data_IF_696122573626
#
_entry.id   IF_696122573626
#
_cell.length_a   1.000
_cell.length_b   1.000
_cell.length_c   1.000
_cell.angle_alpha   90.00
_cell.angle_beta   90.00
_cell.angle_gamma   90.00
#
_symmetry.space_group_name_H-M   'P 1'
#
loop_
_entity.id
_entity.type
_entity.pdbx_description
1 polymer ?
#
# COMPACT_ATOMS: atom_id res chain seq x y z
N UNK A 1 -17.22 6.56 -41.16
CA UNK A 1 -17.16 6.55 -39.55
C UNK A 1 -15.85 5.90 -39.30
N UNK A 2 -15.10 6.71 -38.99
CA UNK A 2 -14.19 6.88 -37.96
C UNK A 2 -14.09 6.02 -36.48
N UNK A 3 -14.48 4.70 -36.39
CA UNK A 3 -14.55 4.17 -35.42
C UNK A 3 -13.02 4.33 -34.37
N UNK A 4 -13.01 5.73 -33.69
CA UNK A 4 -11.54 5.24 -33.19
C UNK A 4 -11.79 4.84 -31.84
N UNK A 5 -10.80 3.54 -32.08
CA UNK A 5 -10.80 2.43 -30.96
C UNK A 5 -10.02 3.97 -29.71
N UNK A 6 -10.93 3.92 -28.85
CA UNK A 6 -10.68 3.89 -27.61
C UNK A 6 -9.87 3.14 -26.56
N UNK A 7 -8.57 3.16 -27.23
CA UNK A 7 -7.74 2.81 -26.08
C UNK A 7 -8.52 2.90 -24.72
N UNK A 8 -8.83 1.81 -23.88
CA UNK A 8 -9.05 1.99 -22.18
C UNK A 8 -7.44 2.14 -21.83
N UNK A 9 -7.22 3.23 -21.20
CA UNK A 9 -6.20 3.33 -20.30
C UNK A 9 -6.83 3.03 -18.72
N UNK A 10 -6.52 2.58 -18.03
CA UNK A 10 -6.61 2.42 -16.82
C UNK A 10 -5.37 2.80 -15.83
N UNK A 11 -5.85 3.48 -14.80
CA UNK A 11 -5.01 3.98 -13.80
C UNK A 11 -5.18 2.88 -12.58
N UNK A 12 -3.88 2.13 -12.16
CA UNK A 12 -4.08 1.53 -12.01
C UNK A 12 -2.70 1.58 -10.52
N UNK A 13 -3.66 1.71 -9.31
CA UNK A 13 -3.63 2.09 -7.59
C UNK A 13 -2.84 0.70 -7.46
N UNK A 14 -2.19 0.83 -6.12
CA UNK A 14 -1.24 -0.72 -5.30
C UNK A 14 -1.39 0.37 -4.32
N UNK A 15 -2.00 -0.59 -3.06
CA UNK A 15 -1.59 -0.25 -1.53
C UNK A 15 -1.06 -1.53 -1.32
N UNK A 16 0.39 -1.63 -0.46
CA UNK A 16 1.93 -2.54 -0.37
C UNK A 16 2.35 -1.41 1.19
N UNK A 17 1.47 -2.67 2.40
CA UNK A 17 2.96 -2.97 3.59
C UNK A 17 3.97 -3.63 3.13
N UNK A 18 4.95 -3.11 3.58
CA UNK A 18 6.33 -3.47 2.87
C UNK A 18 6.84 -4.49 3.98
N UNK A 19 5.81 -4.78 5.09
CA UNK A 19 6.08 -5.56 6.18
C UNK A 19 8.15 -5.22 6.51
N UNK A 20 7.93 -3.85 7.59
CA UNK A 20 9.39 -3.04 7.42
C UNK A 20 10.38 -3.38 6.57
N UNK A 21 10.44 -2.05 5.85
CA UNK A 21 11.50 -1.98 4.97
C UNK A 21 12.60 -0.74 5.42
N UNK A 22 13.65 -1.59 6.07
CA UNK A 22 14.38 -0.74 6.96
C UNK A 22 15.89 -0.69 6.01
N UNK A 23 16.83 0.15 6.24
CA UNK A 23 18.18 -0.01 5.79
C UNK A 23 18.62 -0.94 7.00
N UNK A 24 20.22 -0.97 6.81
CA UNK A 24 20.97 -1.48 8.04
C UNK A 24 21.99 -0.44 8.75
N UNK A 25 21.63 0.88 8.78
CA UNK A 25 22.62 1.46 9.43
C UNK A 25 21.62 1.78 10.38
N UNK A 26 22.05 2.49 11.97
CA UNK A 26 21.32 3.22 12.55
C UNK A 26 21.48 4.64 12.83
N UNK A 27 19.94 5.33 12.47
CA UNK A 27 19.57 6.80 12.89
C UNK A 27 19.84 6.67 14.27
N UNK A 28 20.55 7.60 14.48
CA UNK A 28 20.78 7.98 15.80
C UNK A 28 19.53 8.63 16.95
N UNK A 29 18.95 9.10 15.50
CA UNK A 29 17.19 10.07 16.42
C UNK A 29 15.69 9.01 16.31
N UNK A 30 16.00 7.53 16.10
CA UNK A 30 14.83 6.62 15.99
C UNK A 30 15.45 5.12 16.63
N UNK A 31 14.51 4.44 16.86
CA UNK A 31 15.13 3.51 17.53
C UNK A 31 14.35 2.11 16.48
N UNK A 32 15.72 2.24 15.80
CA UNK A 32 15.59 0.88 14.70
C UNK A 32 16.38 -0.37 14.77
N UNK A 33 16.72 -0.33 16.07
CA UNK A 33 17.52 -0.86 16.38
C UNK A 33 17.42 -2.78 16.43
N UNK A 34 16.16 -2.91 16.08
CA UNK A 34 15.83 -4.56 15.58
C UNK A 34 15.95 -4.28 14.21
N UNK A 35 16.27 -3.84 13.14
CA UNK A 35 16.88 -3.99 12.17
C UNK A 35 18.37 -3.61 11.95
N UNK A 36 19.06 -3.66 12.63
CA UNK A 36 20.92 -3.88 12.24
C UNK A 36 21.37 -5.21 12.45
N UNK A 37 22.73 -4.93 11.50
CA UNK A 37 23.19 -6.69 11.35
C UNK A 37 23.47 -7.40 12.58
N UNK A 38 23.48 -6.88 14.11
CA UNK A 38 23.71 -7.20 15.20
C UNK A 38 22.56 -7.33 15.80
N UNK A 39 21.35 -7.13 15.73
CA UNK A 39 19.85 -7.35 16.45
C UNK A 39 19.83 -9.17 15.85
N UNK A 40 18.33 -9.12 17.46
CA UNK A 40 18.03 -10.49 17.45
C UNK A 40 17.39 -10.80 15.82
N UNK A 41 16.74 -10.34 14.92
CA UNK A 41 16.66 -10.04 13.81
C UNK A 41 18.12 -10.67 12.27
N UNK A 42 18.86 -9.86 13.04
CA UNK A 42 20.09 -9.93 12.41
C UNK A 42 20.26 -9.43 11.06
N UNK A 43 19.45 -8.41 10.74
CA UNK A 43 19.13 -7.65 9.61
C UNK A 43 20.17 -7.27 8.71
N UNK A 44 20.99 -8.30 8.04
CA UNK A 44 22.12 -8.26 6.99
C UNK A 44 22.08 -7.04 5.92
N UNK A 45 22.86 -6.59 5.45
CA UNK A 45 22.85 -6.12 3.91
C UNK A 45 22.22 -7.33 2.75
N UNK A 46 22.54 -8.09 3.08
CA UNK A 46 22.34 -9.47 1.85
C UNK A 46 20.74 -9.45 2.51
N UNK A 47 20.27 -9.37 3.84
CA UNK A 47 18.40 -9.74 3.49
C UNK A 47 18.06 -8.22 3.03
N UNK A 48 18.21 -7.14 3.49
CA UNK A 48 17.53 -5.60 3.00
C UNK A 48 17.83 -6.22 1.26
N UNK A 49 18.83 -6.45 0.75
CA UNK A 49 19.13 -6.40 -0.59
C UNK A 49 18.25 -7.33 -1.30
N UNK A 50 17.80 -8.77 -0.41
CA UNK A 50 16.56 -9.45 -0.94
C UNK A 50 15.18 -8.77 -0.80
N UNK A 51 14.83 -8.10 0.56
CA UNK A 51 14.09 -7.26 0.71
C UNK A 51 13.41 -6.64 -0.28
N UNK A 52 14.20 -5.43 -0.84
CA UNK A 52 14.46 -4.67 -2.09
C UNK A 52 14.08 -5.77 -2.92
N UNK A 53 14.53 -7.04 -3.47
CA UNK A 53 14.43 -7.54 -4.50
C UNK A 53 13.02 -8.33 -4.47
N UNK A 54 12.61 -8.52 -3.56
CA UNK A 54 11.06 -9.13 -3.42
C UNK A 54 10.04 -8.27 -3.35
N UNK A 55 9.90 -7.08 -2.82
CA UNK A 55 9.17 -6.21 -3.11
C UNK A 55 9.35 -5.54 -4.74
N UNK A 56 10.42 -5.55 -4.95
CA UNK A 56 10.67 -4.72 -6.76
C UNK A 56 9.82 -5.84 -7.75
N UNK A 57 9.73 -7.01 -7.40
CA UNK A 57 9.15 -7.99 -8.13
C UNK A 57 7.21 -8.07 -7.85
N UNK A 58 7.43 -8.24 -6.58
CA UNK A 58 5.84 -7.70 -6.53
C UNK A 58 5.45 -6.76 -7.08
N UNK A 59 5.86 -5.24 -6.82
CA UNK A 59 5.64 -4.20 -7.36
C UNK A 59 5.00 -4.83 -9.26
N UNK A 60 6.26 -5.19 -9.84
CA UNK A 60 6.19 -5.57 -11.21
C UNK A 60 5.29 -6.45 -11.43
N UNK A 61 4.81 -7.40 -10.84
CA UNK A 61 3.94 -8.31 -11.00
C UNK A 61 2.77 -8.12 -10.73
N UNK A 62 2.49 -6.67 -10.44
CA UNK A 62 1.01 -6.47 -9.75
C UNK A 62 0.39 -5.75 -11.38
N UNK A 63 1.42 -5.50 -12.33
CA UNK A 63 1.07 -5.04 -13.47
C UNK A 63 -0.05 -5.33 -14.34
N UNK A 64 -0.07 -6.80 -13.84
CA UNK A 64 -0.75 -7.49 -15.42
C UNK A 64 -2.24 -7.17 -14.89
N UNK A 65 -3.05 -6.89 -16.16
CA UNK A 65 -4.57 -6.79 -16.03
C UNK A 65 -4.83 -7.64 -15.24
N UNK A 66 -4.92 -8.74 -15.27
CA UNK A 66 -5.95 -10.20 -14.95
C UNK A 66 -4.63 -10.85 -14.12
N UNK A 67 -4.60 -10.49 -13.00
CA UNK A 67 -3.60 -11.00 -11.44
C UNK A 67 -3.77 -12.79 -11.67
N UNK A 68 -4.96 -12.99 -11.99
CA UNK A 68 -5.33 -15.03 -11.96
C UNK A 68 -4.73 -15.67 -12.57
N UNK A 69 -4.01 -14.77 -13.79
CA UNK A 69 -3.12 -15.77 -14.82
C UNK A 69 -1.46 -15.44 -14.56
N UNK A 70 -1.02 -15.01 -13.40
CA UNK A 70 0.40 -14.92 -12.84
C UNK A 70 0.72 -16.05 -12.18
N UNK A 71 1.85 -16.54 -12.93
CA UNK A 71 2.14 -18.06 -12.49
C UNK A 71 1.08 -19.36 -12.75
N UNK A 72 0.18 -19.16 -13.36
CA UNK A 72 -0.64 -20.62 -14.32
C UNK A 72 0.34 -21.57 -15.26
N UNK A 73 0.99 -20.28 -16.10
CA UNK A 73 1.34 -21.44 -16.89
C UNK A 73 2.41 -22.31 -16.80
N UNK A 74 1.93 -23.71 -17.48
CA UNK A 74 2.55 -24.31 -17.19
C UNK A 74 3.87 -24.98 -18.28
N UNK A 75 4.59 -25.62 -17.75
CA UNK A 75 6.26 -25.89 -19.00
C UNK A 75 5.47 -26.04 -20.40
N UNK A 76 4.37 -26.96 -20.15
CA UNK A 76 4.01 -27.75 -21.46
C UNK A 76 2.67 -27.18 -22.54
N UNK A 77 2.40 -25.93 -22.04
CA UNK A 77 1.35 -25.44 -22.30
C UNK A 77 1.87 -24.17 -23.18
N UNK A 78 2.65 -23.49 -23.63
CA UNK A 78 2.85 -22.38 -23.52
C UNK A 78 1.95 -21.86 -24.85
N UNK A 79 0.72 -21.84 -24.51
CA UNK A 79 -0.21 -20.45 -24.20
C UNK A 79 0.25 -19.47 -23.24
N UNK A 80 1.21 -18.95 -23.68
CA UNK A 80 1.70 -17.39 -22.88
C UNK A 80 0.32 -16.65 -23.26
N UNK A 81 -0.29 -15.80 -21.74
CA UNK A 81 -1.13 -15.20 -21.83
C UNK A 81 -0.81 -13.95 -23.45
N UNK A 82 -1.67 -13.97 -24.21
CA UNK A 82 -1.31 -13.84 -25.66
C UNK A 82 -1.33 -12.32 -25.55
N UNK A 83 0.20 -11.83 -25.57
CA UNK A 83 0.51 -10.46 -25.38
C UNK A 83 -0.57 -9.60 -24.38
N UNK A 84 -0.85 -10.31 -23.28
CA UNK A 84 -1.49 -9.65 -22.44
C UNK A 84 -1.10 -8.12 -22.32
N UNK A 85 -1.98 -7.31 -22.03
CA UNK A 85 -1.78 -5.90 -21.63
C UNK A 85 -1.11 -5.91 -20.42
N UNK A 86 -0.31 -5.66 -19.88
CA UNK A 86 1.17 -5.36 -18.61
C UNK A 86 1.47 -3.95 -18.66
N UNK A 87 1.04 -2.95 -17.90
CA UNK A 87 1.69 -1.90 -17.74
C UNK A 87 2.11 -1.98 -16.00
N UNK A 88 3.34 -0.81 -15.91
CA UNK A 88 3.65 -0.61 -14.39
C UNK A 88 2.46 -0.12 -13.68
N UNK A 89 2.34 -0.61 -12.30
CA UNK A 89 0.99 0.41 -11.51
C UNK A 89 1.50 2.08 -11.70
N UNK A 90 0.54 2.62 -11.76
CA UNK A 90 0.63 4.28 -12.02
C UNK A 90 0.91 4.64 -10.41
N UNK A 91 0.53 3.85 -9.38
CA UNK A 91 0.51 4.79 -8.05
C UNK A 91 0.80 3.07 -7.10
N UNK A 92 1.90 3.10 -6.17
CA UNK A 92 2.33 2.29 -5.15
C UNK A 92 2.07 2.94 -3.97
N UNK A 93 0.94 2.87 -3.24
CA UNK A 93 1.25 3.40 -1.43
C UNK A 93 2.15 2.13 -0.62
N UNK A 94 3.28 3.32 -0.23
CA UNK A 94 3.88 1.91 0.41
C UNK A 94 3.41 2.01 2.25
N UNK A 95 3.61 1.05 3.58
CA UNK A 95 3.07 1.26 4.12
C UNK A 95 4.85 0.61 5.08
N UNK A 96 5.27 1.29 6.23
CA UNK A 96 6.49 0.69 6.86
C UNK A 96 7.57 0.86 6.25
N UNK A 97 7.64 1.84 5.41
CA UNK A 97 9.33 2.31 5.21
C UNK A 97 9.58 2.92 6.10
N UNK A 98 11.27 3.12 5.83
CA UNK A 98 11.85 3.85 6.77
C UNK A 98 12.33 5.34 6.51
N UNK A 99 12.74 5.60 5.82
CA UNK A 99 13.86 6.80 5.63
C UNK A 99 13.93 7.11 3.58
N UNK A 100 14.62 8.13 2.88
CA UNK A 100 14.62 8.30 1.46
C UNK A 100 15.41 7.25 1.13
N UNK A 101 16.79 6.88 1.71
CA UNK A 101 17.73 5.99 1.04
C UNK A 101 17.18 4.54 0.66
N UNK A 102 16.06 4.05 1.46
CA UNK A 102 15.58 2.55 1.36
C UNK A 102 15.08 3.14 -0.15
N UNK A 103 14.05 4.27 -0.27
CA UNK A 103 13.02 4.28 -1.07
C UNK A 103 14.12 4.82 -2.42
N UNK A 104 15.01 5.55 -2.86
CA UNK A 104 16.33 5.41 -3.18
C UNK A 104 16.90 4.25 -3.95
N UNK A 105 17.30 3.11 -3.26
CA UNK A 105 17.59 1.90 -3.35
C UNK A 105 16.66 1.39 -4.02
N UNK A 106 15.33 0.99 -3.46
CA UNK A 106 14.21 0.44 -3.74
C UNK A 106 13.68 1.02 -5.27
N UNK A 107 14.11 2.30 -5.83
CA UNK A 107 13.60 2.88 -7.06
C UNK A 107 14.72 2.87 -7.94
N UNK A 108 16.06 3.11 -7.63
CA UNK A 108 17.21 3.76 -8.42
C UNK A 108 18.10 2.45 -8.59
N UNK A 109 17.96 1.43 -7.78
CA UNK A 109 18.96 0.48 -7.70
C UNK A 109 18.32 -0.96 -7.51
N UNK A 110 17.42 -1.63 -7.71
CA UNK A 110 16.60 -2.30 -7.72
C UNK A 110 15.87 -3.03 -9.33
N UNK A 111 15.16 -3.84 -9.35
CA UNK A 111 14.53 -4.02 -10.50
C UNK A 111 13.51 -3.21 -11.15
N UNK A 112 13.23 -2.02 -10.82
CA UNK A 112 12.71 -0.99 -10.49
C UNK A 112 12.91 0.30 -10.81
N UNK A 113 14.52 0.51 -11.07
CA UNK A 113 14.82 1.07 -11.62
C UNK A 113 14.87 1.62 -13.14
N UNK A 114 14.57 0.75 -14.20
CA UNK A 114 14.25 0.82 -15.25
C UNK A 114 12.27 0.91 -15.72
N UNK A 115 11.87 1.01 -14.13
CA UNK A 115 10.45 1.50 -14.32
C UNK A 115 10.17 2.85 -13.91
N UNK A 116 11.38 3.88 -13.89
CA UNK A 116 11.10 5.39 -13.42
C UNK A 116 10.12 5.56 -12.51
N UNK A 117 10.06 5.09 -11.34
CA UNK A 117 9.01 5.65 -10.67
C UNK A 117 9.95 6.95 -10.28
N UNK A 118 9.53 7.76 -9.93
CA UNK A 118 9.21 8.88 -8.88
C UNK A 118 8.78 8.86 -7.26
N UNK A 119 8.99 9.23 -6.31
CA UNK A 119 8.18 9.32 -5.18
C UNK A 119 8.67 10.61 -4.10
N UNK A 120 7.45 10.32 -2.94
CA UNK A 120 7.16 11.28 -1.89
C UNK A 120 7.39 10.47 -1.08
N UNK A 121 7.22 10.88 0.36
CA UNK A 121 7.41 10.50 1.61
C UNK A 121 7.35 11.53 2.70
N UNK A 122 6.63 10.72 4.02
CA UNK A 122 6.54 11.55 5.17
C UNK A 122 8.29 11.40 5.73
N UNK A 123 8.64 12.40 6.81
CA UNK A 123 9.30 11.97 7.94
C UNK A 123 8.63 12.19 9.35
N UNK A 124 8.44 11.12 9.63
CA UNK A 124 7.30 11.49 10.52
C UNK A 124 8.06 11.37 12.15
N UNK A 125 7.17 11.34 12.95
CA UNK A 125 7.76 11.67 14.59
C UNK A 125 7.56 10.30 15.18
N UNK A 126 7.36 9.08 14.48
CA UNK A 126 7.38 8.52 15.08
C UNK A 126 8.62 7.69 15.19
N UNK A 127 8.90 6.88 16.38
CA UNK A 127 10.28 6.84 17.34
C UNK A 127 10.76 5.69 17.03
N UNK A 128 10.47 4.93 16.13
CA UNK A 128 10.99 3.95 15.38
C UNK A 128 11.18 3.92 14.16
N UNK A 129 11.10 5.20 13.39
CA UNK A 129 11.46 5.37 12.06
C UNK A 129 10.67 4.78 10.89
N UNK A 130 9.31 4.65 11.28
CA UNK A 130 8.39 4.28 10.34
C UNK A 130 7.68 5.41 9.50
N UNK A 131 7.93 5.12 8.12
CA UNK A 131 6.90 6.34 7.46
C UNK A 131 6.31 5.01 6.49
N UNK A 132 5.17 6.18 5.58
CA UNK A 132 4.47 6.42 4.34
C UNK A 132 5.49 6.52 3.24
N UNK A 133 4.48 6.30 2.23
CA UNK A 133 5.42 6.76 0.57
C UNK A 133 4.57 6.60 -0.20
N UNK A 134 4.10 7.35 -1.29
CA UNK A 134 3.91 7.02 -2.62
C UNK A 134 4.51 6.87 -3.72
N UNK A 135 4.88 5.75 -4.34
CA UNK A 135 5.24 6.08 -5.79
C UNK A 135 4.86 6.27 -7.08
N UNK A 136 4.86 7.04 -8.36
CA UNK A 136 4.25 6.96 -8.83
C UNK A 136 4.68 7.46 -10.41
N UNK A 137 3.84 7.33 -11.21
CA UNK A 137 4.65 6.96 -12.45
C UNK A 137 4.71 8.50 -13.21
N UNK A 138 5.76 9.35 -13.54
CA UNK A 138 5.69 10.56 -14.01
C UNK A 138 5.02 10.75 -15.15
N UNK A 139 4.89 10.01 -15.80
CA UNK A 139 3.95 10.15 -17.32
C UNK A 139 2.46 9.47 -17.11
N UNK A 140 1.92 9.30 -15.81
CA UNK A 140 0.72 9.76 -15.27
C UNK A 140 0.40 9.96 -14.09
N UNK A 141 1.24 10.77 -13.43
CA UNK A 141 0.93 11.30 -12.91
C UNK A 141 2.08 12.49 -12.54
N UNK A 142 1.60 14.36 -13.03
CA UNK A 142 2.75 15.53 -12.94
C UNK A 142 1.83 16.04 -11.38
N UNK A 143 2.84 15.65 -10.63
CA UNK A 143 2.71 16.44 -9.23
C UNK A 143 3.06 17.43 -8.86
N UNK A 144 1.83 18.07 -7.99
CA UNK A 144 2.33 19.91 -8.27
C UNK A 144 2.61 19.88 -6.91
N UNK A 145 2.49 18.95 -5.78
CA UNK A 145 2.51 19.17 -4.66
C UNK A 145 2.31 17.94 -3.46
N UNK A 146 3.33 17.77 -2.45
CA UNK A 146 2.70 17.13 -1.37
C UNK A 146 3.44 17.88 -0.22
N UNK A 147 2.39 17.02 0.99
CA UNK A 147 3.27 17.55 2.17
C UNK A 147 3.07 16.54 3.05
N UNK A 148 3.32 16.18 4.35
CA UNK A 148 2.96 15.74 5.49
C UNK A 148 2.06 16.01 6.37
N UNK A 149 1.05 15.76 7.03
CA UNK A 149 -0.60 15.97 7.47
C UNK A 149 0.32 15.51 9.45
N UNK A 150 0.55 16.58 10.00
CA UNK A 150 1.08 15.83 10.99
C UNK A 150 -0.36 15.43 12.45
N UNK A 151 -0.03 14.20 12.85
CA UNK A 151 -0.71 13.58 13.80
C UNK A 151 -0.52 13.92 14.71
N UNK A 152 -1.28 14.71 15.57
CA UNK A 152 -1.71 15.60 16.69
C UNK A 152 -1.68 14.27 17.96
N UNK A 153 -0.66 14.34 18.64
CA UNK A 153 -0.64 13.34 19.76
C UNK A 153 -1.69 13.95 21.11
N UNK A 154 -2.31 12.36 21.42
CA UNK A 154 -3.26 12.16 22.22
C UNK A 154 -2.10 12.84 23.80
N UNK A 155 -2.66 12.98 24.66
CA UNK A 155 -2.39 13.45 26.28
C UNK A 155 -1.74 12.07 26.74
N UNK A 156 -0.19 11.99 27.26
CA UNK A 156 0.44 10.62 27.65
C UNK A 156 0.35 9.50 26.41
N UNK A 157 0.74 10.30 25.28
CA UNK A 157 1.00 9.13 24.14
C UNK A 157 1.87 9.26 23.52
N UNK A 158 2.63 8.08 22.99
CA UNK A 158 3.87 8.42 21.83
C UNK A 158 3.26 8.87 20.84
N UNK A 159 4.18 9.75 19.78
CA UNK A 159 3.98 9.85 18.33
C UNK A 159 3.75 9.08 17.36
N UNK A 160 2.51 9.31 16.59
CA UNK A 160 2.41 7.98 15.56
C UNK A 160 2.60 9.10 14.53
N UNK A 161 2.76 8.30 13.43
CA UNK A 161 3.04 8.17 11.64
C UNK A 161 2.02 9.21 11.28
N UNK A 162 2.61 10.35 10.81
CA UNK A 162 2.13 11.42 9.92
C UNK A 162 1.03 10.81 8.60
N UNK A 163 -0.07 11.82 7.98
CA UNK A 163 -0.17 11.07 6.67
C UNK A 163 0.18 12.10 5.40
N UNK A 164 0.81 10.94 4.90
CA UNK A 164 1.28 11.76 3.45
C UNK A 164 -0.36 12.18 2.30
N UNK A 165 -0.06 13.65 2.12
CA UNK A 165 -0.75 14.18 0.98
C UNK A 165 0.15 14.75 -0.35
N UNK A 166 -0.56 13.99 -1.02
CA UNK A 166 0.18 14.32 -2.63
C UNK A 166 -0.63 15.09 -3.47
N UNK A 167 -1.12 15.83 -4.32
CA UNK A 167 -2.04 16.06 -5.76
C UNK A 167 -1.13 16.26 -6.49
N UNK A 168 -1.61 16.23 -7.45
CA UNK A 168 -0.72 16.37 -9.06
C UNK A 168 -1.57 16.04 -9.95
N UNK A 169 -1.65 16.47 -11.35
CA UNK A 169 -2.40 16.39 -12.94
C UNK A 169 -1.91 15.00 -13.10
N UNK A 170 -3.54 14.27 -13.69
CA UNK A 170 -3.68 12.45 -14.17
C UNK A 170 -3.99 13.16 -15.68
N UNK A 171 -3.43 11.78 -16.00
CA UNK A 171 -3.98 12.14 -17.92
C UNK A 171 -5.34 12.88 -18.56
N UNK A 172 -6.10 12.46 -17.98
CA UNK A 172 -7.73 13.39 -17.99
C UNK A 172 -7.57 15.14 -17.70
N UNK A 173 -6.53 15.22 -17.64
CA UNK A 173 -6.11 16.65 -16.54
C UNK A 173 -7.09 17.28 -16.28
N UNK A 174 -7.47 16.43 -14.79
CA UNK A 174 -7.96 16.81 -14.10
C UNK A 174 -7.19 16.34 -12.63
N UNK A 175 -7.41 16.97 -11.45
CA UNK A 175 -6.41 16.96 -10.20
C UNK A 175 -6.73 15.49 -9.48
N UNK A 176 -6.27 14.89 -9.28
CA UNK A 176 -5.98 13.70 -8.19
C UNK A 176 -5.09 13.92 -6.91
N UNK A 177 -5.58 13.97 -5.86
CA UNK A 177 -5.55 14.41 -4.84
C UNK A 177 -5.51 12.43 -3.50
N UNK A 178 -4.20 12.31 -3.34
CA UNK A 178 -4.05 11.32 -2.88
C UNK A 178 -3.30 10.95 -1.57
N UNK A 179 -3.93 10.51 -0.39
CA UNK A 179 -3.47 10.15 0.82
C UNK A 179 -2.79 9.15 1.30
N UNK A 180 -1.81 9.08 1.77
CA UNK A 180 -0.93 7.34 2.36
C UNK A 180 -1.12 7.10 3.80
N UNK A 181 -1.64 6.27 4.36
CA UNK A 181 -1.20 6.39 5.77
C UNK A 181 -0.97 5.33 5.94
N UNK A 182 -0.55 5.38 7.78
CA UNK A 182 -0.17 3.81 8.12
C UNK A 182 -0.72 3.98 10.01
N UNK A 183 -2.19 3.97 10.32
CA UNK A 183 -2.75 3.94 11.75
C UNK A 183 -1.93 2.98 12.21
N UNK A 184 -1.90 3.46 13.78
CA UNK A 184 -1.48 2.34 15.13
C UNK A 184 -2.13 1.39 15.16
N UNK A 185 -1.46 0.57 15.25
CA UNK A 185 -1.59 -0.68 15.90
C UNK A 185 -2.58 -0.78 16.54
N UNK A 186 -3.14 -2.69 16.76
CA UNK A 186 -4.03 -3.02 17.67
C UNK A 186 -3.11 -3.13 19.16
N UNK A 187 -2.35 -2.45 19.20
CA UNK A 187 -1.71 -2.90 20.55
C UNK A 187 -2.36 -2.54 21.50
N UNK A 188 -2.46 -3.13 22.90
CA UNK A 188 -3.13 -2.96 24.34
C UNK A 188 -4.69 -3.42 23.63
N UNK A 189 -4.95 -3.74 23.07
CA UNK A 189 -6.39 -3.86 22.73
C UNK A 189 -6.99 -3.25 21.90
N UNK A 190 -8.31 -3.19 21.56
CA UNK A 190 -9.13 -2.52 20.62
C UNK A 190 -9.75 -1.66 21.11
N UNK A 191 -9.77 -1.58 22.78
CA UNK A 191 -10.54 -0.56 23.53
C UNK A 191 -9.35 0.86 23.57
N UNK A 192 -8.37 0.01 23.88
CA UNK A 192 -7.42 1.21 24.12
C UNK A 192 -6.68 1.36 22.85
N UNK A 193 -6.85 0.95 22.28
CA UNK A 193 -5.78 1.89 20.44
C UNK A 193 -6.69 2.27 19.72
N UNK A 194 -8.45 2.13 19.99
CA UNK A 194 -9.04 2.72 18.99
C UNK A 194 -9.05 4.52 19.25
N UNK A 195 -8.65 5.23 20.13
CA UNK A 195 -8.75 6.65 19.83
C UNK A 195 -8.01 6.98 19.25
N UNK A 196 -6.80 6.48 19.05
CA UNK A 196 -5.42 6.82 18.54
C UNK A 196 -6.07 6.68 16.17
N UNK A 197 -6.89 5.72 16.12
CA UNK A 197 -7.01 5.83 15.69
C UNK A 197 -8.21 6.14 14.34
N UNK A 198 -9.11 6.72 15.71
CA UNK A 198 -9.71 7.92 15.46
C UNK A 198 -9.47 9.70 15.27
N UNK A 199 -8.26 9.01 15.89
CA UNK A 199 -7.70 10.72 16.08
C UNK A 199 -6.75 10.85 14.70
N UNK A 200 -6.18 9.38 14.20
CA UNK A 200 -5.76 9.88 12.84
C UNK A 200 -6.93 10.26 11.62
N UNK A 201 -8.25 9.24 11.62
CA UNK A 201 -9.16 9.33 10.94
C UNK A 201 -10.18 10.83 10.73
N UNK A 202 -9.77 11.73 11.72
CA UNK A 202 -10.70 13.17 12.14
C UNK A 202 -9.51 13.92 11.37
N UNK A 203 -8.21 14.04 11.44
CA UNK A 203 -7.33 14.73 11.04
C UNK A 203 -7.47 14.29 8.97
N UNK A 204 -7.50 13.39 8.60
CA UNK A 204 -7.70 12.76 7.77
C UNK A 204 -9.36 13.62 7.16
N UNK A 205 -9.86 13.23 7.78
CA UNK A 205 -11.56 13.94 7.37
C UNK A 205 -11.32 15.79 7.14
N UNK A 206 -10.57 16.24 8.34
CA UNK A 206 -10.56 17.40 8.06
C UNK A 206 -9.65 18.03 6.76
N UNK A 207 -8.74 17.29 6.84
CA UNK A 207 -8.05 17.34 5.19
C UNK A 207 -8.86 17.43 3.88
N UNK A 208 -9.41 16.28 4.18
CA UNK A 208 -10.66 15.91 2.30
C UNK A 208 -11.48 17.01 2.72
N UNK A 209 -12.00 17.39 3.77
CA UNK A 209 -13.38 18.08 3.72
C UNK A 209 -12.59 19.88 3.63
N UNK A 210 -11.40 19.91 3.79
CA UNK A 210 -10.80 21.03 2.60
C UNK A 210 -10.65 21.19 1.52
N UNK A 211 -10.77 19.82 0.84
CA UNK A 211 -10.33 19.66 -0.64
C UNK A 211 -11.87 20.23 -1.06
N UNK A 212 -12.88 19.12 -0.64
CA UNK A 212 -14.10 18.89 -0.91
C UNK A 212 -14.82 20.91 -1.04
N UNK A 213 -14.62 21.51 0.04
CA UNK A 213 -15.03 23.00 0.24
C UNK A 213 -14.42 23.86 -0.73
N UNK A 214 -13.02 23.29 -1.79
CA UNK A 214 -12.71 24.19 -2.85
C UNK A 214 -13.20 23.31 -4.43
N UNK A 215 -14.00 22.32 -4.38
CA UNK A 215 -14.40 21.41 -5.55
C UNK A 215 -15.26 20.11 -4.81
N UNK A 216 -16.42 20.28 -4.50
CA UNK A 216 -17.19 18.92 -4.41
C UNK A 216 -17.37 17.97 -5.17
N UNK A 217 -16.25 17.79 -6.52
CA UNK A 217 -16.41 16.54 -7.51
C UNK A 217 -15.08 16.34 -7.25
N UNK A 218 -14.15 16.93 -6.46
CA UNK A 218 -12.57 16.41 -6.01
C UNK A 218 -12.35 14.90 -5.88
N UNK A 219 -10.95 14.40 -6.75
CA UNK A 219 -11.14 12.75 -6.80
C UNK A 219 -9.80 12.63 -6.18
N UNK A 220 -10.25 12.01 -5.15
CA UNK A 220 -9.41 11.60 -3.82
C UNK A 220 -9.41 10.28 -3.73
N UNK A 221 -8.02 9.49 -3.41
CA UNK A 221 -7.74 8.76 -3.22
C UNK A 221 -7.16 8.45 -1.72
N UNK A 222 -7.54 7.84 -0.62
CA UNK A 222 -6.96 7.31 0.44
C UNK A 222 -6.54 5.80 0.72
N UNK A 223 -5.45 5.32 0.87
CA UNK A 223 -4.85 4.00 0.80
C UNK A 223 -3.85 3.85 2.03
N UNK A 224 -3.47 2.54 2.36
CA UNK A 224 -2.88 2.01 3.64
C UNK A 224 -3.38 1.13 4.59
N UNK A 225 -2.33 1.02 5.50
CA UNK A 225 -2.57 0.37 6.47
C UNK A 225 -3.49 0.86 7.82
N UNK A 226 -4.66 0.89 7.46
CA UNK A 226 -5.57 1.06 8.85
C UNK A 226 -5.48 0.79 10.08
N UNK A 227 -4.45 -0.21 10.68
CA UNK A 227 -5.16 -1.94 11.75
C UNK A 227 -6.14 -1.44 12.29
N UNK A 228 -7.46 -1.61 11.50
CA UNK A 228 -8.61 -1.79 11.76
C UNK A 228 -9.60 -2.47 10.34
N UNK A 229 -10.80 -2.78 10.79
CA UNK A 229 -11.28 -3.40 10.10
C UNK A 229 -12.57 -2.59 9.45
N UNK A 230 -13.31 -3.05 7.95
CA UNK A 230 -14.30 -1.90 7.32
C UNK A 230 -15.22 -1.80 8.19
N UNK A 231 -15.87 -2.42 9.07
CA UNK A 231 -17.02 -2.27 10.20
C UNK A 231 -16.30 -1.69 11.51
N UNK A 232 -15.09 -1.02 11.83
CA UNK A 232 -14.96 -0.32 12.86
C UNK A 232 -15.24 1.08 12.99
N UNK A 233 -15.24 1.78 14.16
CA UNK A 233 -15.81 2.96 14.21
C UNK A 233 -15.10 4.11 13.63
N UNK A 234 -13.55 3.71 13.86
CA UNK A 234 -12.51 4.76 12.60
C UNK A 234 -12.88 4.60 11.42
N UNK A 235 -13.01 3.68 10.70
CA UNK A 235 -13.45 3.23 9.33
C UNK A 235 -15.39 4.15 8.99
N UNK A 236 -15.97 3.59 9.64
CA UNK A 236 -17.32 4.02 9.73
C UNK A 236 -17.30 5.80 9.18
N UNK A 237 -16.77 6.44 10.82
CA UNK A 237 -16.24 7.46 10.33
C UNK A 237 -15.93 8.57 9.46
N UNK A 238 -15.01 7.85 8.67
CA UNK A 238 -14.65 7.70 7.26
C UNK A 238 -15.34 7.97 6.28
N UNK A 239 -16.67 7.25 6.23
CA UNK A 239 -17.50 6.92 5.35
C UNK A 239 -18.81 7.54 5.45
N UNK A 240 -18.97 8.17 6.69
CA UNK A 240 -20.15 9.00 6.99
C UNK A 240 -19.55 10.66 6.45
N UNK A 241 -18.02 10.45 5.80
CA UNK A 241 -17.28 12.06 5.75
C UNK A 241 -17.34 11.87 3.90
N UNK A 242 -17.97 10.90 3.14
CA UNK A 242 -17.87 11.17 1.72
C UNK A 242 -16.06 10.27 1.52
N UNK A 243 -16.04 9.06 2.11
CA UNK A 243 -15.46 8.26 2.00
C UNK A 243 -15.92 6.62 0.94
N UNK A 244 -15.76 6.62 0.44
CA UNK A 244 -15.87 4.71 -0.14
C UNK A 244 -15.02 3.65 0.17
N UNK A 245 -15.03 2.79 0.55
CA UNK A 245 -14.04 2.07 0.82
C UNK A 245 -14.63 1.23 -0.55
N UNK A 246 -13.50 1.18 -1.70
CA UNK A 246 -13.51 0.63 -2.67
C UNK A 246 -12.87 -1.11 -3.01
N UNK A 247 -12.07 -1.78 -1.47
CA UNK A 247 -11.69 -2.51 -1.25
C UNK A 247 -12.35 -3.86 0.16
N UNK A 248 -13.45 -3.10 0.14
CA UNK A 248 -14.25 -3.68 1.09
C UNK A 248 -14.84 -5.13 0.72
N UNK A 249 -15.10 -5.54 -0.12
CA UNK A 249 -15.13 -6.48 -1.05
C UNK A 249 -14.02 -7.60 -1.46
N UNK A 250 -12.72 -7.18 -1.89
CA UNK A 250 -11.98 -7.35 -2.89
C UNK A 250 -11.17 -8.92 -2.08
N UNK A 251 -11.50 -9.82 -3.03
CA UNK A 251 -10.93 -11.30 -2.69
C UNK A 251 -9.89 -11.03 -4.11
N UNK A 252 -8.37 -12.68 -3.28
CA UNK A 252 -7.44 -13.10 -4.21
C UNK A 252 -8.32 -14.25 -4.98
N UNK A 253 -7.27 -14.21 -5.91
CA UNK A 253 -7.27 -15.48 -6.74
C UNK A 253 -6.70 -17.09 -6.61
N UNK A 254 -5.86 -16.84 -5.93
CA UNK A 254 -5.01 -18.06 -5.39
C UNK A 254 -5.33 -18.34 -3.86
N UNK A 255 -6.49 -18.40 -3.27
CA UNK A 255 -7.23 -18.68 -1.98
C UNK A 255 -6.73 -17.03 -0.89
N UNK A 256 -6.39 -16.15 -1.03
CA UNK A 256 -6.50 -15.11 -0.18
C UNK A 256 -7.98 -14.30 -0.32
N UNK A 257 -8.34 -14.66 1.28
CA UNK A 257 -9.55 -13.75 0.98
C UNK A 257 -9.86 -12.42 1.81
N UNK A 258 -8.45 -12.17 2.67
CA UNK A 258 -8.28 -10.40 2.91
C UNK A 258 -6.85 -10.15 2.86
N UNK A 259 -6.21 -9.35 3.17
CA UNK A 259 -5.07 -8.69 3.00
C UNK A 259 -3.92 -9.50 3.77
N UNK A 260 -4.47 -9.77 5.41
CA UNK A 260 -3.63 -10.14 6.36
C UNK A 260 -4.71 -11.38 6.82
N UNK A 261 -3.94 -12.27 7.57
CA UNK A 261 -3.85 -13.40 8.47
C UNK A 261 -3.38 -13.75 9.52
N UNK A 262 -4.47 -14.08 10.37
CA UNK A 262 -4.01 -14.60 11.58
C UNK A 262 -4.93 -15.33 12.72
N UNK A 263 -4.16 -16.76 13.38
CA UNK A 263 -4.93 -17.74 13.55
C UNK A 263 -5.81 -18.52 12.70
N UNK A 264 -5.27 -18.56 11.46
CA UNK A 264 -6.50 -18.84 10.59
C UNK A 264 -7.19 -18.14 9.88
N UNK A 265 -7.55 -16.59 10.48
CA UNK A 265 -8.94 -16.03 10.29
C UNK A 265 -8.38 -15.37 9.21
N UNK A 266 -8.81 -14.68 7.79
CA UNK A 266 -8.20 -13.85 6.76
C UNK A 266 -8.99 -12.58 7.30
N UNK A 267 -8.58 -11.52 7.77
CA UNK A 267 -9.20 -9.79 7.65
C UNK A 267 -8.18 -8.87 7.06
N UNK A 268 -8.71 -7.82 6.57
CA UNK A 268 -7.94 -6.66 5.95
C UNK A 268 -7.91 -5.77 7.03
N UNK A 269 -6.77 -5.30 7.13
CA UNK A 269 -6.54 -3.94 7.65
C UNK A 269 -6.17 -2.80 7.05
N UNK A 270 -5.29 -3.70 5.88
CA UNK A 270 -5.80 -2.26 4.63
C UNK A 270 -6.29 -2.16 3.96
N UNK A 271 -6.43 -0.95 3.31
CA UNK A 271 -7.75 -0.09 2.97
C UNK A 271 -7.65 0.59 1.57
N UNK A 272 -8.59 0.30 0.59
CA UNK A 272 -8.56 2.08 -0.08
C UNK A 272 -9.81 2.63 0.02
N UNK A 273 -10.21 3.47 -0.41
CA UNK A 273 -11.35 4.54 -0.16
C UNK A 273 -11.19 4.99 -1.11
N UNK A 274 -11.73 5.99 -1.52
CA UNK A 274 -11.91 7.19 -2.46
C UNK A 274 -13.33 7.83 -2.35
N UNK A 275 -13.18 9.37 -3.20
CA UNK A 275 -14.15 10.16 -3.48
C UNK A 275 -15.61 9.66 -4.54
N UNK A 276 -16.61 9.74 -4.11
CA UNK A 276 -17.42 9.10 -5.17
C UNK A 276 -17.24 9.63 -6.69
N UNK A 277 -16.75 10.68 -6.88
CA UNK A 277 -16.54 10.97 -8.16
C UNK A 277 -15.11 9.91 -9.20
N UNK A 278 -14.85 9.31 -7.85
CA UNK A 278 -13.53 8.29 -8.78
C UNK A 278 -14.35 6.90 -7.83
N UNK A 279 -15.43 6.50 -7.17
CA UNK A 279 -15.58 5.20 -7.35
C UNK A 279 -16.47 4.88 -8.47
N UNK A 280 -17.10 5.69 -8.91
CA UNK A 280 -18.15 5.53 -9.98
C UNK A 280 -17.36 5.35 -11.36
N UNK A 281 -15.74 5.43 -11.10
CA UNK A 281 -14.87 4.94 -12.18
C UNK A 281 -14.22 3.66 -11.83
N UNK A 282 -14.27 3.03 -10.47
CA UNK A 282 -13.64 1.95 -10.36
C UNK A 282 -14.30 0.80 -11.31
N UNK A 283 -13.00 0.10 -12.31
CA UNK A 283 -13.27 -1.17 -12.89
C UNK A 283 -13.03 -2.30 -12.00
N UNK A 284 -12.13 -2.29 -11.25
CA UNK A 284 -11.52 -3.23 -10.60
C UNK A 284 -11.14 -3.21 -9.08
N UNK A 285 -11.06 -4.34 -8.02
CA UNK A 285 -10.46 -4.25 -7.00
C UNK A 285 -10.26 -5.38 -6.70
N UNK A 286 -9.00 -5.93 -6.38
CA UNK A 286 -8.40 -7.55 -6.03
C UNK A 286 -7.32 -7.48 -4.83
N UNK A 287 -7.28 -8.65 -3.97
CA UNK A 287 -6.01 -8.66 -3.58
C UNK A 287 -5.10 -9.16 -4.46
N UNK A 288 -3.72 -8.81 -4.65
CA UNK A 288 -2.39 -8.94 -5.21
C UNK A 288 -2.14 -10.45 -4.45
N UNK A 289 -2.73 -11.55 -4.52
CA UNK A 289 -1.96 -12.91 -4.00
C UNK A 289 -1.77 -13.63 -4.53
N UNK A 290 -0.36 -13.17 -5.82
CA UNK A 290 0.43 -13.43 -6.25
C UNK A 290 0.56 -14.88 -6.19
N UNK A 291 1.16 -16.23 -6.54
CA UNK A 291 1.72 -17.52 -6.49
C UNK A 291 3.01 -17.24 -4.82
N UNK A 292 3.57 -16.47 -5.50
CA UNK A 292 4.76 -16.61 -4.79
C UNK A 292 5.11 -15.71 -3.40
N UNK A 293 3.95 -14.89 -3.00
CA UNK A 293 3.56 -14.07 -1.92
C UNK A 293 2.46 -15.16 -1.08
N UNK A 294 2.37 -16.62 -1.30
CA UNK A 294 1.76 -17.03 -0.41
C UNK A 294 2.74 -18.07 -0.16
N UNK A 295 1.66 -19.35 1.13
CA UNK A 295 2.60 -20.53 1.48
C UNK A 295 1.61 -20.96 1.40
N UNK A 296 2.15 -22.68 1.78
CA UNK A 296 0.74 -23.08 2.71
C UNK A 296 0.55 -22.73 4.59
N UNK A 297 -0.39 -22.99 5.02
CA UNK A 297 -0.93 -22.77 6.50
C UNK A 297 -1.10 -24.26 6.95
N UNK A 298 -0.02 -24.77 7.25
CA UNK A 298 0.13 -26.44 7.66
C UNK A 298 -0.98 -26.34 9.10
N UNK A 299 -0.65 -25.38 9.82
CA UNK A 299 -1.47 -25.09 11.10
C UNK A 299 -3.09 -25.47 11.14
N UNK A 300 -3.62 -24.22 10.32
CA UNK A 300 -4.67 -23.75 10.19
C UNK A 300 -5.35 -24.16 8.51
N UNK A 301 -4.66 -24.96 7.55
CA UNK A 301 -5.21 -25.30 6.55
C UNK A 301 -5.04 -23.92 5.82
N UNK A 302 -5.08 -24.05 3.99
CA UNK A 302 -5.06 -23.48 3.26
C UNK A 302 -4.02 -22.43 3.26
N UNK A 303 -3.90 -21.07 2.50
CA UNK A 303 -2.78 -20.07 2.71
C UNK A 303 -2.99 -19.20 3.50
N UNK A 304 -1.29 -18.68 3.34
CA UNK A 304 -1.10 -17.45 4.27
C UNK A 304 0.22 -16.73 3.72
N UNK A 305 -0.21 -15.34 4.06
CA UNK A 305 1.32 -14.88 3.25
C UNK A 305 2.56 -15.04 3.88
N UNK A 306 3.43 -15.00 2.65
CA UNK A 306 4.60 -15.35 3.06
C UNK A 306 5.78 -14.57 3.18
N UNK A 307 5.64 -14.40 4.76
CA UNK A 307 6.44 -13.21 5.98
C UNK A 307 7.69 -13.46 5.53
N UNK A 308 8.18 -12.08 6.02
CA UNK A 308 9.72 -12.15 5.87
C UNK A 308 10.31 -12.60 7.18
N UNK A 309 10.09 -12.57 8.27
CA UNK A 309 10.00 -13.07 9.77
C UNK A 309 8.75 -13.51 10.23
N UNK A 310 9.19 -14.80 11.14
CA UNK A 310 8.39 -15.49 12.53
C UNK A 310 8.90 -15.38 13.68
N UNK A 311 8.42 -13.95 14.28
CA UNK A 311 9.50 -13.52 15.38
C UNK A 311 10.58 -13.25 14.64
N UNK A 312 11.68 -13.57 16.05
CA UNK A 312 13.16 -13.62 15.13
C UNK A 312 13.25 -14.45 14.22
N UNK A 313 13.33 -15.48 13.78
CA UNK A 313 13.32 -16.45 12.54
C UNK A 313 12.93 -15.38 11.00
N UNK A 314 14.40 -15.17 10.82
CA UNK A 314 14.20 -15.10 9.04
C UNK A 314 13.48 -16.54 8.34
N UNK A 315 12.28 -15.71 7.65
CA UNK A 315 12.26 -16.74 6.48
C UNK A 315 11.91 -16.32 5.39
N UNK A 316 12.37 -15.15 5.04
CA UNK A 316 12.96 -14.39 3.62
C UNK A 316 11.93 -14.41 2.47
N UNK A 317 10.38 -14.15 3.21
CA UNK A 317 9.19 -13.61 2.28
C UNK A 317 8.83 -12.21 2.25
N UNK A 318 8.06 -12.16 1.42
CA UNK A 318 8.05 -10.85 1.08
C UNK A 318 6.88 -9.49 1.75
N UNK A 319 5.74 -10.32 2.24
CA UNK A 319 5.45 -9.13 3.92
C UNK A 319 3.94 -10.29 4.23
N UNK A 320 3.76 -9.85 5.27
CA UNK A 320 2.75 -10.27 6.03
C UNK A 320 1.62 -9.64 5.89
N UNK A 321 1.71 -8.78 4.88
CA UNK A 321 0.22 -8.30 4.39
C UNK A 321 -0.01 -8.85 2.36
N UNK A 322 -0.85 -8.78 2.14
CA UNK A 322 -1.18 -8.92 0.85
C UNK A 322 -1.49 -7.53 -0.07
N UNK A 323 -1.14 -7.14 -0.97
CA UNK A 323 -1.09 -5.76 -1.74
C UNK A 323 -2.66 -6.08 -1.72
N UNK A 324 -3.25 -4.52 -1.91
CA UNK A 324 -4.63 -4.20 -2.76
C UNK A 324 -4.11 -3.48 -4.18
N UNK A 325 -5.18 -4.28 -5.14
CA UNK A 325 -4.82 -3.36 -6.49
C UNK A 325 -5.97 -3.06 -7.21
N UNK A 326 -6.29 -1.84 -7.44
CA UNK A 326 -7.49 -0.93 -8.11
C UNK A 326 -7.48 -0.36 -9.11
N UNK A 327 -8.16 -0.48 -10.52
CA UNK A 327 -8.17 -0.13 -11.83
C UNK A 327 -9.07 0.97 -11.78
N UNK A 328 -9.13 1.72 -12.02
CA UNK A 328 -10.01 3.00 -12.75
C UNK A 328 -10.20 3.17 -14.07
N UNK A 329 -11.23 3.74 -14.47
CA UNK A 329 -11.18 3.70 -16.23
C UNK A 329 -10.21 5.67 -16.16
N UNK A 330 -9.78 6.06 -17.71
CA UNK A 330 -9.08 7.19 -16.97
C UNK A 330 -10.56 8.02 -17.84
N UNK A 331 -11.33 7.45 -18.55
CA UNK A 331 -12.63 8.55 -19.34
C UNK A 331 -13.40 8.26 -18.42
#
# INVERSE_FOLDING_TARGET
MFFTLILSSFLTFVELNCENLFDTKHDSLKNDYEFLPQSSYKWTPYRYWRKLANLSKTIVALGYEDLSLVGTASPDNPSRPSEKSWHVPDFVALCEVENDSVLFDLTRRSALRGVNYDYVMTDSPDERGIDVALLYQPSSFALIQFRSIRIKSLPDTRPTRDILYASGRIMSDDTLHVFVLHAPSRRGGEQVSRPYRLQVASQLVSAVNSIYALNDSARIIVAGDFNDYSDSPALQYLYEHHLINITADAQGSHGAKATYRWHGDWRSLDQILCSPSLAARKQSSVIGDLPFLLEDDEKYGGKKPYRTYLGPRYLGGYSDHLPLVVQFSSH
#
